data_IF_675837787753
#
_entry.id   IF_675837787753
#
_cell.length_a   1.000
_cell.length_b   1.000
_cell.length_c   1.000
_cell.angle_alpha   90.00
_cell.angle_beta   90.00
_cell.angle_gamma   90.00
#
_symmetry.space_group_name_H-M   'P 1'
#
loop_
_entity.id
_entity.type
_entity.pdbx_description
1 polymer ?
#
# COMPACT_ATOMS: atom_id res chain seq x y z
N UNK A 1 -20.17 -6.38 -4.75
CA UNK A 1 -18.97 -7.02 -4.70
C UNK A 1 -18.42 -5.89 -5.79
N UNK A 2 -18.97 -6.16 -6.92
CA UNK A 2 -17.74 -5.38 -8.24
C UNK A 2 -17.63 -4.01 -7.78
N UNK A 3 -18.51 -3.06 -7.84
CA UNK A 3 -18.29 -1.84 -7.10
C UNK A 3 -17.40 -1.09 -6.32
N UNK A 4 -16.92 -2.33 -5.43
CA UNK A 4 -16.26 -2.22 -4.19
C UNK A 4 -14.25 -2.77 -4.77
N UNK A 5 -15.07 -3.58 -5.48
CA UNK A 5 -13.40 -3.79 -6.86
C UNK A 5 -13.04 -2.92 -7.37
N UNK A 6 -14.29 -2.39 -8.04
CA UNK A 6 -13.71 -0.71 -9.31
C UNK A 6 -13.36 0.27 -8.39
N UNK A 7 -13.42 0.78 -7.16
CA UNK A 7 -13.55 1.51 -6.08
C UNK A 7 -11.65 0.67 -5.30
N UNK A 8 -11.67 0.04 -5.09
CA UNK A 8 -10.33 -0.68 -4.66
C UNK A 8 -9.32 -0.34 -5.58
N UNK A 9 -9.12 -0.39 -6.69
CA UNK A 9 -8.29 -0.43 -8.23
C UNK A 9 -8.21 1.52 -8.59
N UNK A 10 -9.57 2.01 -8.67
CA UNK A 10 -9.52 3.15 -9.15
C UNK A 10 -9.51 4.47 -8.23
N UNK A 11 -10.07 4.38 -6.97
CA UNK A 11 -10.06 4.98 -5.94
C UNK A 11 -8.87 4.81 -4.71
N UNK A 12 -8.96 3.75 -4.36
CA UNK A 12 -7.96 3.54 -3.44
C UNK A 12 -6.89 3.47 -3.59
N UNK A 13 -6.27 2.63 -4.85
CA UNK A 13 -5.20 2.47 -5.28
C UNK A 13 -3.93 3.57 -5.31
N UNK A 14 -4.99 4.33 -6.37
CA UNK A 14 -4.25 5.59 -6.50
C UNK A 14 -4.18 6.55 -5.47
N UNK A 15 -4.28 6.57 -4.42
CA UNK A 15 -4.13 7.37 -2.90
C UNK A 15 -2.51 6.69 -2.43
N UNK A 16 -2.28 5.34 -2.62
CA UNK A 16 -0.83 4.87 -2.23
C UNK A 16 0.27 5.61 -2.44
N UNK A 17 0.36 5.89 -3.52
CA UNK A 17 1.42 6.40 -4.44
C UNK A 17 1.83 7.70 -3.97
N UNK A 18 1.22 8.60 -3.98
CA UNK A 18 1.15 9.79 -2.74
C UNK A 18 1.97 9.53 -1.55
N UNK A 19 0.75 8.64 -0.83
CA UNK A 19 1.22 8.81 0.60
C UNK A 19 2.75 7.58 0.77
N UNK A 20 3.21 7.05 0.03
CA UNK A 20 4.58 6.33 0.51
C UNK A 20 5.96 7.57 -0.19
N UNK A 21 5.15 8.45 -0.93
CA UNK A 21 5.98 9.39 -1.80
C UNK A 21 6.01 10.99 -1.02
N UNK A 22 5.75 10.95 -0.01
CA UNK A 22 4.76 12.16 0.85
C UNK A 22 6.15 12.91 1.33
N UNK A 23 7.64 12.64 2.10
CA UNK A 23 8.36 13.20 2.16
C UNK A 23 9.64 12.52 1.26
N UNK A 24 10.54 12.77 1.23
CA UNK A 24 12.10 12.71 0.62
C UNK A 24 12.45 10.96 1.57
N UNK A 25 12.31 11.15 3.07
CA UNK A 25 12.32 10.28 3.52
C UNK A 25 11.65 8.67 3.73
N UNK A 26 10.36 8.87 3.39
CA UNK A 26 9.23 8.04 2.74
C UNK A 26 9.94 7.36 1.54
N UNK A 27 9.50 8.22 0.64
CA UNK A 27 10.20 7.88 -0.68
C UNK A 27 11.92 7.01 -0.86
N UNK A 28 12.24 7.72 -0.30
CA UNK A 28 13.60 6.85 0.08
C UNK A 28 13.52 5.61 0.67
N UNK A 29 12.83 5.12 2.12
CA UNK A 29 12.52 4.20 2.43
C UNK A 29 11.23 3.12 0.88
N UNK A 30 10.63 3.74 0.62
CA UNK A 30 10.10 3.30 0.02
C UNK A 30 10.31 2.32 -1.26
N UNK A 31 11.62 2.92 -1.75
CA UNK A 31 12.71 2.80 -2.70
C UNK A 31 13.68 1.94 -2.09
N UNK A 32 13.57 1.44 -1.24
CA UNK A 32 14.97 0.39 -0.48
C UNK A 32 15.05 -0.74 -0.82
N UNK A 33 13.52 -1.52 -1.50
CA UNK A 33 13.62 -2.37 -2.31
C UNK A 33 14.89 -2.98 -3.85
N UNK A 34 15.14 -1.87 -3.81
CA UNK A 34 16.69 -1.68 -4.99
C UNK A 34 18.00 -2.14 -4.52
N UNK A 35 17.75 -1.99 -2.95
CA UNK A 35 19.05 -2.80 -2.30
C UNK A 35 19.10 -4.45 -2.65
N UNK A 36 17.88 -5.24 -2.78
CA UNK A 36 17.75 -6.61 -2.88
C UNK A 36 17.98 -7.09 -3.99
N UNK A 37 18.13 -5.84 -5.01
CA UNK A 37 18.10 -6.53 -6.53
C UNK A 37 19.68 -7.05 -6.89
N UNK A 38 19.61 -8.27 -7.16
CA UNK A 38 21.05 -8.84 -7.41
C UNK A 38 21.89 -8.49 -8.27
N UNK A 39 21.39 -7.67 -9.31
CA UNK A 39 22.05 -7.30 -10.36
C UNK A 39 22.85 -6.35 -10.71
N UNK A 40 22.89 -5.29 -9.46
CA UNK A 40 23.34 -3.56 -9.25
C UNK A 40 24.60 -4.22 -8.56
N UNK A 41 25.04 -3.54 -8.30
CA UNK A 41 26.86 -3.13 -7.67
C UNK A 41 26.55 -1.98 -6.89
N UNK A 42 27.40 -1.96 -5.67
CA UNK A 42 26.97 -1.18 -4.34
C UNK A 42 26.88 -0.02 -5.05
N UNK A 43 27.36 0.85 -5.86
CA UNK A 43 27.48 1.82 -5.93
C UNK A 43 26.23 2.42 -6.81
N UNK A 44 25.78 1.07 -8.03
CA UNK A 44 24.47 0.96 -9.02
C UNK A 44 23.35 1.39 -7.80
N UNK A 45 23.18 0.32 -6.75
CA UNK A 45 22.55 0.57 -5.58
C UNK A 45 22.54 1.96 -4.65
N UNK A 46 23.04 2.38 -4.37
CA UNK A 46 23.39 3.40 -3.84
C UNK A 46 22.73 4.62 -4.30
N UNK A 47 23.43 4.93 -5.97
CA UNK A 47 22.46 5.92 -6.82
C UNK A 47 21.38 5.70 -7.29
N UNK A 48 20.74 4.66 -7.99
CA UNK A 48 19.54 3.90 -8.05
C UNK A 48 18.65 4.79 -6.93
N UNK A 49 19.17 4.24 -5.57
CA UNK A 49 18.22 4.28 -4.31
C UNK A 49 17.77 6.07 -4.32
N UNK A 50 18.80 6.61 -4.03
CA UNK A 50 18.89 8.09 -3.83
C UNK A 50 18.20 8.78 -4.97
N UNK A 51 18.43 8.51 -6.48
CA UNK A 51 18.22 9.22 -7.50
C UNK A 51 16.31 8.47 -7.57
N UNK A 52 16.17 7.50 -8.27
CA UNK A 52 15.14 7.03 -8.07
C UNK A 52 13.67 7.54 -6.48
N UNK A 53 14.33 7.42 -5.24
CA UNK A 53 13.59 8.38 -4.54
C UNK A 53 13.36 9.97 -4.93
N UNK A 54 14.15 10.04 -5.29
CA UNK A 54 13.93 11.88 -5.65
C UNK A 54 13.24 11.61 -6.68
N UNK A 55 13.23 11.62 -7.67
CA UNK A 55 12.30 10.91 -8.96
C UNK A 55 10.73 10.79 -8.30
N UNK A 56 10.65 10.43 -7.86
CA UNK A 56 9.22 9.82 -6.92
C UNK A 56 8.72 10.77 -5.86
N UNK A 57 9.71 11.13 -5.52
CA UNK A 57 9.42 12.31 -4.21
C UNK A 57 8.37 13.53 -5.21
N UNK A 58 9.33 13.92 -6.51
CA UNK A 58 9.11 15.00 -7.47
C UNK A 58 8.00 14.34 -8.21
N UNK A 59 7.41 13.35 -8.45
CA UNK A 59 6.28 12.76 -9.37
C UNK A 59 4.77 12.98 -8.64
N UNK A 60 5.10 12.68 -7.24
CA UNK A 60 3.94 12.85 -6.52
C UNK A 60 3.16 13.90 -6.68
N UNK A 61 3.69 15.08 -6.83
CA UNK A 61 2.85 16.75 -7.22
C UNK A 61 1.72 16.18 -7.98
N UNK A 62 3.01 15.73 -9.25
CA UNK A 62 1.77 15.53 -10.79
C UNK A 62 0.56 14.61 -10.41
N UNK A 63 0.71 13.55 -9.84
CA UNK A 63 -0.34 12.82 -9.46
C UNK A 63 -1.34 13.41 -8.45
N UNK A 64 -0.90 14.30 -7.81
CA UNK A 64 -1.86 14.35 -6.47
C UNK A 64 -2.48 16.07 -7.19
N UNK A 65 -2.41 16.52 -8.02
CA UNK A 65 -3.06 17.39 -8.93
C UNK A 65 -4.03 16.32 -10.12
N UNK A 66 -3.59 15.49 -10.67
CA UNK A 66 -4.09 14.93 -11.43
C UNK A 66 -5.07 14.20 -10.96
N UNK A 67 -5.28 13.50 -9.36
CA UNK A 67 -6.74 12.86 -8.80
C UNK A 67 -7.18 14.28 -7.73
N UNK A 68 -6.78 15.42 -7.45
CA UNK A 68 -7.51 16.65 -6.67
C UNK A 68 -6.94 15.87 -5.09
N UNK A 69 -6.13 15.48 -4.99
CA UNK A 69 -5.63 15.36 -3.34
C UNK A 69 -4.79 16.59 -2.80
N UNK A 70 -5.66 17.21 -1.71
CA UNK A 70 -4.82 18.51 -1.49
C UNK A 70 -3.59 17.38 0.13
N UNK A 71 -4.42 16.80 0.55
CA UNK A 71 -3.59 15.84 1.97
C UNK A 71 -3.69 14.24 1.66
N UNK A 72 -2.86 14.12 0.94
CA UNK A 72 -3.13 12.63 0.89
C UNK A 72 -3.14 11.72 2.21
N UNK A 73 -2.65 12.42 3.35
CA UNK A 73 -2.78 11.26 4.56
C UNK A 73 -4.31 11.63 5.42
N UNK A 74 -5.08 12.62 5.50
CA UNK A 74 -6.42 12.46 5.15
C UNK A 74 -7.77 11.77 3.90
N UNK A 75 -7.11 12.01 2.85
CA UNK A 75 -7.33 11.17 2.07
C UNK A 75 -7.64 9.49 1.77
N UNK A 76 -6.62 8.86 2.60
CA UNK A 76 -6.33 7.91 2.86
C UNK A 76 -7.25 7.48 3.97
N UNK A 77 -6.88 8.42 5.10
CA UNK A 77 -7.60 8.27 6.42
C UNK A 77 -9.28 8.17 5.60
N UNK A 78 -9.65 8.76 5.17
CA UNK A 78 -11.55 9.28 4.46
C UNK A 78 -11.66 7.99 3.83
N UNK A 79 -10.98 7.26 3.17
CA UNK A 79 -11.10 6.07 2.29
C UNK A 79 -10.86 5.25 3.43
N UNK A 80 -10.21 4.85 4.06
CA UNK A 80 -10.15 4.02 5.00
C UNK A 80 -11.58 3.77 5.98
N UNK A 81 -12.28 4.94 6.24
CA UNK A 81 -13.21 5.40 6.80
C UNK A 81 -14.39 4.45 6.12
N UNK A 82 -14.31 5.20 4.52
CA UNK A 82 -15.49 4.57 3.53
C UNK A 82 -15.69 3.30 3.60
N UNK A 83 -14.70 2.39 3.30
CA UNK A 83 -14.34 1.45 3.84
C UNK A 83 -14.70 0.44 4.88
N UNK A 84 -14.35 1.25 6.39
CA UNK A 84 -15.37 0.70 7.77
C UNK A 84 -16.57 0.64 7.44
N UNK A 85 -17.26 1.95 7.13
CA UNK A 85 -18.33 1.95 7.22
C UNK A 85 -19.56 0.89 6.23
N UNK A 86 -18.71 0.35 4.95
CA UNK A 86 -18.81 -0.90 4.35
C UNK A 86 -19.02 -2.17 4.62
N UNK A 87 -18.40 -2.40 5.86
CA UNK A 87 -18.21 -3.36 6.32
C UNK A 87 -19.52 -3.36 7.26
N UNK A 88 -20.15 -2.45 7.89
CA UNK A 88 -21.07 -2.26 8.46
C UNK A 88 -20.79 -3.48 9.73
N UNK A 89 -19.90 -2.98 10.44
CA UNK A 89 -19.40 -3.84 11.65
C UNK A 89 -19.33 -5.30 11.64
N UNK A 90 -18.96 -5.83 10.13
CA UNK A 90 -18.64 -7.35 9.89
C UNK A 90 -17.52 -7.38 9.66
N UNK A 91 -17.06 -9.26 10.04
CA UNK A 91 -16.13 -9.31 9.81
C UNK A 91 -15.29 -8.85 8.81
N UNK A 92 -16.25 -9.57 7.10
CA UNK A 92 -15.82 -8.86 6.05
C UNK A 92 -16.87 -8.47 5.26
N UNK A 93 -16.79 -7.82 4.26
CA UNK A 93 -17.98 -7.50 3.62
C UNK A 93 -18.33 -9.04 2.99
N UNK A 94 -17.78 -9.75 2.65
CA UNK A 94 -18.63 -11.28 2.65
C UNK A 94 -19.03 -11.90 3.86
N UNK A 95 -19.21 -11.15 5.05
CA UNK A 95 -20.13 -11.82 5.65
C UNK A 95 -19.16 -12.60 6.96
N UNK A 96 -19.11 -13.84 6.91
CA UNK A 96 -18.28 -14.96 7.76
C UNK A 96 -17.04 -14.69 7.09
N UNK A 97 -17.08 -14.74 6.00
CA UNK A 97 -15.63 -15.10 4.83
C UNK A 97 -15.22 -14.16 4.02
N UNK A 98 -13.88 -13.41 3.88
CA UNK A 98 -13.80 -12.63 3.05
C UNK A 98 -14.30 -13.20 1.35
N UNK A 99 -15.18 -11.90 0.68
CA UNK A 99 -15.01 -12.28 -0.53
C UNK A 99 -14.06 -11.87 -1.64
N UNK A 100 -14.23 -11.37 -2.93
CA UNK A 100 -13.17 -10.88 -3.70
C UNK A 100 -12.69 -9.14 -3.81
N UNK A 101 -14.36 -8.88 -3.18
CA UNK A 101 -13.27 -6.97 -2.75
C UNK A 101 -13.21 -7.00 -1.78
N UNK A 102 -13.33 -7.84 -0.56
CA UNK A 102 -12.22 -8.37 0.58
C UNK A 102 -10.83 -8.13 0.13
N UNK A 103 -10.31 -8.98 -0.74
CA UNK A 103 -9.47 -9.33 -1.28
C UNK A 103 -8.85 -8.59 -2.16
N UNK A 104 -9.48 -7.51 -3.10
CA UNK A 104 -8.68 -6.54 -3.50
C UNK A 104 -8.65 -5.24 -2.61
N UNK A 105 -9.27 -5.02 -1.71
CA UNK A 105 -8.98 -3.66 -1.32
C UNK A 105 -7.87 -4.59 -0.14
N UNK A 106 -7.69 -5.54 0.29
CA UNK A 106 -6.59 -5.90 1.17
C UNK A 106 -5.10 -6.22 0.64
N UNK A 107 -5.20 -6.24 -0.79
CA UNK A 107 -4.42 -6.63 -1.90
C UNK A 107 -3.77 -5.00 -2.12
N UNK A 108 -4.30 -3.93 -2.53
CA UNK A 108 -4.30 -2.49 -2.35
C UNK A 108 -3.58 -2.08 -1.30
N UNK A 109 -4.08 -2.39 0.05
CA UNK A 109 -3.44 -1.82 1.42
C UNK A 109 -2.02 -2.79 1.79
N UNK A 110 -2.14 -3.50 1.28
CA UNK A 110 -0.87 -4.48 1.34
C UNK A 110 0.54 -3.85 1.21
N UNK A 111 0.01 -3.55 -0.36
CA UNK A 111 1.06 -2.77 -0.88
C UNK A 111 2.03 -2.10 0.10
N UNK A 112 1.35 -1.08 1.01
CA UNK A 112 1.91 -0.29 2.19
C UNK A 112 2.49 -1.07 2.96
N UNK A 113 2.39 -2.47 3.09
CA UNK A 113 3.28 -2.72 4.48
C UNK A 113 4.48 -2.78 4.44
N UNK A 114 5.39 -2.52 5.93
CA UNK A 114 6.51 -1.98 5.67
C UNK A 114 7.07 -0.81 6.02
N UNK A 115 6.01 0.43 5.27
CA UNK A 115 6.28 2.05 5.46
C UNK A 115 5.16 2.76 6.70
N UNK A 116 6.26 3.71 6.16
CA UNK A 116 5.39 5.08 7.32
C UNK A 116 3.90 4.61 6.87
N UNK A 117 3.60 4.53 5.56
CA UNK A 117 2.41 4.54 5.44
C UNK A 117 1.48 3.57 6.30
N UNK A 118 1.93 2.16 6.44
CA UNK A 118 1.36 1.45 6.93
C UNK A 118 0.69 1.95 8.30
N UNK A 119 0.80 2.45 8.94
CA UNK A 119 0.45 3.46 10.34
C UNK A 119 -1.01 3.99 10.38
N UNK A 120 -0.80 4.44 9.07
CA UNK A 120 -2.97 5.02 9.08
C UNK A 120 -3.60 4.16 8.71
N UNK A 121 -3.28 3.06 8.03
CA UNK A 121 -4.28 1.71 8.23
C UNK A 121 -4.34 1.34 9.88
N UNK A 122 -3.31 0.98 10.50
CA UNK A 122 -2.92 0.75 11.86
C UNK A 122 -3.99 1.62 12.93
N UNK A 123 -4.29 3.50 12.56
CA UNK A 123 -4.41 3.75 13.40
C UNK A 123 -6.15 4.06 13.03
N UNK A 124 -6.54 3.28 11.81
CA UNK A 124 -7.68 3.87 11.55
C UNK A 124 -8.76 2.63 11.81
N UNK A 125 -10.10 3.16 11.90
CA UNK A 125 -11.29 1.78 11.90
C UNK A 125 -11.41 0.45 10.84
N UNK A 126 -10.38 0.32 9.73
CA UNK A 126 -10.09 -0.57 9.43
C UNK A 126 -8.87 -2.11 9.96
N UNK A 127 -8.57 -1.10 10.40
CA UNK A 127 -7.38 -1.92 10.95
C UNK A 127 -7.74 -3.44 11.86
N UNK A 128 -8.56 -3.72 12.18
CA UNK A 128 -8.89 -4.67 12.54
C UNK A 128 -9.45 -5.93 12.30
N UNK A 129 -10.17 -5.70 10.66
CA UNK A 129 -10.49 -5.97 9.66
C UNK A 129 -8.86 -6.85 8.86
N UNK A 130 -8.34 -5.21 8.47
CA UNK A 130 -7.00 -5.50 7.92
C UNK A 130 -5.92 -6.65 8.65
N UNK A 131 -6.00 -6.90 10.16
CA UNK A 131 -5.40 -7.78 10.66
C UNK A 131 -5.61 -9.42 10.90
N UNK A 132 -7.13 -9.45 10.31
CA UNK A 132 -7.55 -10.60 10.25
C UNK A 132 -7.39 -10.85 8.85
N UNK A 133 -7.33 -10.40 7.48
CA UNK A 133 -7.02 -10.21 6.15
C UNK A 133 -5.59 -11.04 6.03
N UNK A 134 -4.73 -10.05 6.83
CA UNK A 134 -3.22 -10.49 6.97
C UNK A 134 -3.30 -11.87 7.58
N UNK A 135 -4.09 -12.46 8.67
CA UNK A 135 -3.89 -13.43 9.28
C UNK A 135 -4.47 -14.70 8.10
N UNK A 136 -5.69 -14.39 7.62
CA UNK A 136 -6.25 -15.07 6.70
C UNK A 136 -4.83 -15.79 5.15
N UNK A 137 -4.75 -14.31 4.28
CA UNK A 137 -4.05 -14.86 3.46
C UNK A 137 -2.36 -14.74 4.01
N UNK A 138 -2.07 -15.20 5.25
CA UNK A 138 -0.88 -15.22 5.23
C UNK A 138 0.49 -14.39 5.03
N UNK A 139 1.78 -14.49 5.38
CA UNK A 139 2.62 -13.56 5.15
C UNK A 139 2.67 -13.36 3.32
N UNK A 140 3.71 -12.62 3.34
CA UNK A 140 4.02 -12.29 1.53
C UNK A 140 4.85 -13.07 1.04
N UNK A 141 4.58 -14.25 0.28
CA UNK A 141 5.08 -15.27 -0.21
C UNK A 141 6.48 -14.85 -1.21
N UNK A 142 7.08 -13.70 -0.82
CA UNK A 142 8.48 -13.39 -1.43
C UNK A 142 9.59 -14.29 -0.45
N UNK A 143 9.70 -14.41 0.52
CA UNK A 143 10.64 -14.90 0.94
C UNK A 143 11.29 -16.90 0.52
N UNK A 144 11.14 -17.13 -0.18
CA UNK A 144 10.71 -18.62 -0.60
C UNK A 144 11.29 -18.40 -1.84
N UNK A 145 11.25 -17.93 -3.10
CA UNK A 145 12.50 -18.29 -4.23
C UNK A 145 13.44 -18.24 -3.72
N UNK A 146 14.38 -17.29 -3.11
CA UNK A 146 15.47 -17.37 -2.55
C UNK A 146 15.90 -18.29 -2.04
N UNK A 147 15.18 -19.64 -1.65
CA UNK A 147 15.37 -20.41 -0.61
C UNK A 147 15.68 -21.74 -1.21
N UNK A 148 15.53 -21.56 -2.92
CA UNK A 148 15.28 -22.66 -4.06
C UNK A 148 16.58 -23.13 -4.63
N UNK A 149 17.24 -21.44 -4.51
CA UNK A 149 18.63 -22.03 -5.46
C UNK A 149 19.98 -21.85 -4.58
N UNK A 150 19.71 -23.73 -4.52
CA UNK A 150 21.09 -23.96 -3.85
C UNK A 150 21.50 -25.41 -4.57
#
# INVERSE_FOLDING_TARGET
VRGWMDWADKELAVLLFPNLTRSFSESYEAFSYVQEVPTFSLLDKYSNHVAGATAMWLAQGKLKKKYKIEDERAALASSLSKWADALDNKLFLGGSSPNLADLCVFGVLRAVDGSATQKVIEDSPVADWYKRMRELVGERGGARVAREAK
#
